data_IF_362483588035
#
_entry.id   IF_362483588035
#
_cell.length_a   1.000
_cell.length_b   1.000
_cell.length_c   1.000
_cell.angle_alpha   90.00
_cell.angle_beta   90.00
_cell.angle_gamma   90.00
#
_symmetry.space_group_name_H-M   'P 1'
#
loop_
_entity.id
_entity.type
_entity.pdbx_description
1 polymer ?
#
# COMPACT_ATOMS: atom_id res chain seq x y z
N UNK A 1 7.76 -0.31 -15.52
CA UNK A 1 6.88 -1.41 -16.73
C UNK A 1 7.37 -2.88 -15.90
N UNK A 2 7.87 -3.38 -16.00
CA UNK A 2 7.94 -5.00 -15.62
C UNK A 2 7.59 -5.36 -14.65
N UNK A 3 7.53 -4.85 -13.74
CA UNK A 3 6.54 -5.21 -12.14
C UNK A 3 5.18 -5.16 -12.38
N UNK A 4 4.49 -4.42 -13.36
CA UNK A 4 3.40 -4.18 -13.63
C UNK A 4 2.65 -5.40 -14.97
N UNK A 5 3.65 -5.17 -15.25
CA UNK A 5 3.79 -7.22 -16.36
C UNK A 5 3.86 -8.22 -15.73
N UNK A 6 4.58 -8.23 -14.97
CA UNK A 6 4.79 -9.41 -14.27
C UNK A 6 3.29 -9.35 -13.23
N UNK A 7 2.58 -8.75 -12.54
CA UNK A 7 1.43 -8.34 -11.91
C UNK A 7 0.40 -9.02 -13.16
N UNK A 8 0.55 -7.86 -14.21
CA UNK A 8 -0.24 -9.10 -15.34
C UNK A 8 -0.38 -10.22 -15.42
N UNK A 9 0.96 -10.92 -15.50
CA UNK A 9 0.70 -12.20 -16.43
C UNK A 9 0.23 -12.95 -14.87
N UNK A 10 1.20 -12.83 -13.49
CA UNK A 10 0.45 -13.43 -12.42
C UNK A 10 -1.22 -14.26 -12.03
N UNK A 11 -2.06 -12.89 -12.77
CA UNK A 11 -3.64 -12.77 -13.24
C UNK A 11 -3.60 -13.93 -14.03
N UNK A 12 -2.93 -14.07 -15.17
CA UNK A 12 -3.40 -14.68 -16.69
C UNK A 12 -4.05 -13.39 -17.35
N UNK A 13 -3.95 -12.29 -17.15
CA UNK A 13 -4.21 -10.86 -17.92
C UNK A 13 -4.04 -11.32 -19.18
N UNK A 14 -4.55 -11.22 -20.83
CA UNK A 14 -4.39 -10.84 -22.00
C UNK A 14 -3.21 -9.30 -21.96
N UNK A 15 -3.99 -8.55 -21.27
CA UNK A 15 -3.49 -7.08 -21.37
C UNK A 15 -3.01 -6.70 -19.74
N UNK A 16 -1.92 -5.96 -19.63
CA UNK A 16 -1.44 -4.77 -18.53
C UNK A 16 -2.36 -3.65 -18.04
N UNK A 17 -2.93 -3.39 -17.42
CA UNK A 17 -3.75 -2.36 -16.96
C UNK A 17 -2.99 -1.13 -15.89
N UNK A 18 -4.09 -0.26 -16.10
CA UNK A 18 -3.51 1.11 -14.77
C UNK A 18 -3.34 0.23 -13.09
N UNK A 19 -4.29 -0.88 -13.12
CA UNK A 19 -4.02 -1.07 -11.36
C UNK A 19 -2.78 -1.88 -11.42
N UNK A 20 -2.58 -2.72 -12.66
CA UNK A 20 -1.35 -3.48 -12.50
C UNK A 20 0.17 -2.65 -12.31
N UNK A 21 -0.23 -1.10 -12.92
CA UNK A 21 0.68 -0.01 -12.85
C UNK A 21 0.78 0.87 -11.24
N UNK A 22 -0.69 0.67 -10.69
CA UNK A 22 -0.67 1.12 -9.51
C UNK A 22 -0.35 -0.05 -8.30
N UNK A 23 -0.51 -0.92 -8.71
CA UNK A 23 0.29 -2.18 -7.72
C UNK A 23 1.75 -2.41 -7.55
N UNK A 24 1.92 -2.32 -8.79
CA UNK A 24 3.72 -2.48 -9.24
C UNK A 24 4.32 -1.01 -8.21
N UNK A 25 3.72 0.04 -8.33
CA UNK A 25 4.49 1.08 -7.56
C UNK A 25 4.27 1.13 -6.23
N UNK A 26 2.95 0.37 -5.77
CA UNK A 26 2.84 0.29 -3.96
C UNK A 26 4.00 -0.95 -3.38
N UNK A 27 4.33 -1.75 -4.55
CA UNK A 27 5.22 -2.82 -4.07
C UNK A 27 6.90 -2.31 -4.61
N UNK A 28 6.93 -1.11 -5.06
CA UNK A 28 8.13 -0.80 -4.97
C UNK A 28 8.91 0.43 -3.94
N UNK A 29 7.45 1.18 -3.69
CA UNK A 29 7.92 2.10 -2.69
C UNK A 29 7.56 1.51 -1.04
N UNK A 30 6.70 0.52 -1.21
CA UNK A 30 6.22 0.09 0.21
C UNK A 30 6.34 -1.25 0.71
N UNK A 31 7.07 -2.25 -0.23
CA UNK A 31 7.74 -3.39 -0.39
C UNK A 31 6.60 -4.69 -0.98
N UNK A 32 6.71 -6.32 -0.66
CA UNK A 32 5.86 -7.07 -0.29
C UNK A 32 4.65 -7.41 0.93
N UNK A 33 3.45 -7.02 0.67
CA UNK A 33 2.18 -7.12 1.49
C UNK A 33 2.43 -8.89 2.38
N UNK A 34 2.69 -8.87 3.45
CA UNK A 34 2.43 -9.79 4.21
C UNK A 34 1.04 -10.72 4.42
N UNK A 35 0.53 -11.55 3.37
CA UNK A 35 -0.95 -11.75 3.35
C UNK A 35 -1.28 -12.77 4.66
N UNK A 36 0.08 -13.38 5.22
CA UNK A 36 -0.26 -14.58 6.22
C UNK A 36 0.32 -13.75 7.93
N UNK A 37 0.29 -12.40 7.78
CA UNK A 37 0.44 -11.56 8.92
C UNK A 37 -1.50 -11.29 9.03
N UNK A 38 -2.00 -12.42 9.68
CA UNK A 38 -3.66 -11.19 10.11
C UNK A 38 -3.62 -10.69 11.21
N UNK A 39 -3.70 -9.06 11.10
CA UNK A 39 -4.06 -8.40 12.49
C UNK A 39 -5.42 -9.04 13.04
N UNK A 40 -5.76 -9.39 14.43
CA UNK A 40 -6.98 -9.38 14.90
C UNK A 40 -7.56 -8.45 15.00
N UNK A 41 -9.17 -8.25 15.27
CA UNK A 41 -10.19 -6.47 15.11
C UNK A 41 -9.47 -5.28 15.96
N UNK A 42 -8.61 -5.68 17.36
CA UNK A 42 -8.29 -4.79 18.06
C UNK A 42 -7.07 -4.02 17.69
N UNK A 43 -6.14 -5.31 16.62
CA UNK A 43 -4.80 -5.00 16.63
C UNK A 43 -4.58 -3.93 15.35
N UNK A 44 -6.18 -4.37 14.28
CA UNK A 44 -6.46 -3.12 13.35
C UNK A 44 -7.09 -1.96 13.53
N UNK A 45 -7.61 -1.72 14.86
CA UNK A 45 -8.20 -0.38 15.32
C UNK A 45 -7.22 0.10 15.44
N UNK A 46 -5.98 -0.64 16.02
CA UNK A 46 -4.89 0.40 16.70
C UNK A 46 -4.04 0.78 15.54
N UNK A 47 -3.83 0.31 14.48
CA UNK A 47 -3.23 0.21 13.37
C UNK A 47 -3.72 1.57 12.43
N UNK A 48 -4.97 1.55 12.51
CA UNK A 48 -5.95 2.52 11.45
C UNK A 48 -5.68 3.82 12.71
N UNK A 49 -5.83 3.95 13.69
CA UNK A 49 -5.82 5.26 14.34
C UNK A 49 -4.05 5.67 14.32
N UNK A 50 -3.52 4.52 13.97
CA UNK A 50 -1.68 4.97 14.17
C UNK A 50 -1.56 5.32 12.92
N UNK A 51 -1.81 5.12 11.69
CA UNK A 51 -2.06 5.64 10.35
C UNK A 51 -2.29 6.63 9.98
N UNK A 52 -3.80 6.41 10.28
CA UNK A 52 -4.67 8.02 10.09
C UNK A 52 -4.04 9.44 11.20
N UNK A 53 -3.33 9.29 11.96
CA UNK A 53 -2.66 10.16 13.10
C UNK A 53 -1.16 10.59 12.12
N UNK A 54 -0.57 10.00 11.30
CA UNK A 54 0.41 10.29 10.26
C UNK A 54 0.00 11.28 9.10
N UNK A 55 -1.50 10.40 8.67
CA UNK A 55 -1.78 10.96 7.72
C UNK A 55 -2.78 12.59 7.91
N UNK A 56 -3.23 12.59 8.90
CA UNK A 56 -3.76 14.12 9.48
C UNK A 56 -2.85 15.16 9.79
N UNK A 57 -1.73 14.87 10.12
CA UNK A 57 -0.44 15.24 10.53
C UNK A 57 0.26 15.69 9.10
N UNK A 58 0.23 15.38 8.67
CA UNK A 58 1.27 15.55 7.11
C UNK A 58 0.12 16.42 6.14
N UNK A 59 -1.78 16.50 6.42
CA UNK A 59 -2.57 17.27 6.14
C UNK A 59 -2.73 18.52 5.95
N UNK A 60 -2.15 18.87 7.04
CA UNK A 60 -2.61 19.78 8.20
C UNK A 60 -1.41 20.89 8.34
N UNK A 61 -0.33 20.43 7.79
CA UNK A 61 1.41 21.14 7.79
C UNK A 61 1.62 21.68 6.42
N UNK A 62 1.43 23.08 6.01
CA UNK A 62 1.93 23.36 4.95
C UNK A 62 3.25 22.83 4.90
N UNK A 63 3.20 22.82 3.53
CA UNK A 63 4.64 22.31 2.80
C UNK A 63 5.05 21.09 2.72
N UNK A 64 4.29 20.18 3.36
CA UNK A 64 4.55 18.93 3.56
C UNK A 64 4.42 17.93 2.10
N UNK A 65 4.80 16.98 1.48
CA UNK A 65 4.53 16.02 0.91
C UNK A 65 3.18 15.82 0.69
N UNK A 66 2.29 15.71 -0.18
CA UNK A 66 1.05 15.42 -0.40
C UNK A 66 0.53 13.77 -0.12
N UNK A 67 -0.41 13.08 0.73
CA UNK A 67 -0.70 12.09 0.80
C UNK A 67 -2.01 11.43 0.45
N UNK A 68 -1.34 10.56 -0.83
CA UNK A 68 -1.83 10.24 -2.05
C UNK A 68 -2.39 8.59 -1.42
N UNK A 69 -1.60 7.93 -0.76
CA UNK A 69 -2.29 6.46 -0.06
C UNK A 69 -1.87 6.12 1.25
N UNK A 70 -2.84 5.94 2.23
CA UNK A 70 -3.30 5.53 3.62
C UNK A 70 -3.56 3.77 3.38
N UNK A 71 -3.01 2.95 4.57
CA UNK A 71 -3.36 1.76 4.15
C UNK A 71 -2.60 0.44 5.59
N UNK A 72 -3.86 0.08 6.06
CA UNK A 72 -3.36 -0.90 7.50
C UNK A 72 -2.83 -2.15 7.30
N UNK A 73 -2.47 -2.12 6.12
CA UNK A 73 -2.78 -3.50 5.21
C UNK A 73 -0.53 -3.95 5.75
N UNK A 74 -0.07 -4.76 6.10
CA UNK A 74 0.71 -4.63 6.55
C UNK A 74 1.93 -5.46 5.39
N UNK A 75 2.84 -4.28 5.11
CA UNK A 75 3.94 -4.40 3.90
C UNK A 75 5.33 -4.39 4.92
N UNK A 76 6.11 -5.44 3.98
CA UNK A 76 8.09 -5.40 4.78
C UNK A 76 8.33 -6.29 5.12
N UNK A 77 9.52 -6.86 5.38
CA UNK A 77 10.15 -7.20 6.74
C UNK A 77 10.22 -6.26 7.86
N UNK A 78 9.29 -6.16 8.43
CA UNK A 78 9.54 -6.47 9.79
C UNK A 78 9.07 -7.55 10.50
#
# INVERSE_FOLDING_TARGET
VNEATLLATRRRADVVTMDDFNNAVERIVAGLEKRNRLLNPREREIVAYHEMGHALVAMALPGVDPVHKVSIIPRGVG
#
